data_IF_218369562314
#
_entry.id   IF_218369562314
#
_cell.length_a   1.000
_cell.length_b   1.000
_cell.length_c   1.000
_cell.angle_alpha   90.00
_cell.angle_beta   90.00
_cell.angle_gamma   90.00
#
_symmetry.space_group_name_H-M   'P 1'
#
loop_
_entity.id
_entity.type
_entity.pdbx_description
1 polymer ?
#
# COMPACT_ATOMS: atom_id res chain seq x y z
N UNK A 1 24.74 -5.57 -18.28
CA UNK A 1 24.22 -6.58 -17.95
C UNK A 1 23.15 -6.21 -16.33
N UNK A 2 22.17 -6.63 -17.04
CA UNK A 2 20.67 -6.27 -16.30
C UNK A 2 20.73 -7.13 -14.91
N UNK A 3 22.02 -6.44 -13.62
CA UNK A 3 21.73 -7.72 -12.81
C UNK A 3 19.82 -8.08 -11.78
N UNK A 4 20.05 -9.23 -12.23
CA UNK A 4 18.08 -9.62 -11.96
C UNK A 4 18.11 -9.90 -9.96
N UNK A 5 17.79 -9.16 -9.44
CA UNK A 5 17.58 -9.11 -8.42
C UNK A 5 16.38 -10.28 -7.52
N UNK A 6 16.76 -11.04 -7.50
CA UNK A 6 15.79 -12.18 -6.48
C UNK A 6 14.79 -11.93 -5.49
N UNK A 7 13.82 -10.96 -5.24
CA UNK A 7 13.59 -10.83 -3.92
C UNK A 7 12.73 -11.79 -3.36
N UNK A 8 12.98 -12.94 -2.67
CA UNK A 8 12.82 -14.48 -2.20
C UNK A 8 12.11 -14.02 -0.68
N UNK A 9 10.42 -13.47 -0.43
CA UNK A 9 9.39 -13.13 0.41
C UNK A 9 9.15 -14.47 0.85
N UNK A 10 9.70 -15.36 2.05
CA UNK A 10 8.97 -16.21 2.86
C UNK A 10 7.73 -16.07 3.62
N UNK A 11 6.57 -16.91 2.33
CA UNK A 11 5.17 -16.94 3.30
C UNK A 11 5.16 -17.72 4.41
N UNK A 12 5.09 -17.01 5.66
CA UNK A 12 4.84 -18.16 7.00
C UNK A 12 3.56 -18.85 6.80
N UNK A 13 3.37 -19.97 6.81
CA UNK A 13 1.92 -21.11 6.91
C UNK A 13 1.00 -20.79 6.26
N UNK A 14 0.59 -21.23 5.07
CA UNK A 14 -0.15 -21.85 4.83
C UNK A 14 -0.19 -22.96 4.21
N UNK A 15 -0.97 -24.33 5.46
CA UNK A 15 -0.92 -25.31 5.14
C UNK A 15 -1.13 -25.88 3.81
N UNK A 16 -0.12 -26.48 3.34
CA UNK A 16 -0.19 -27.16 1.94
C UNK A 16 0.72 -26.71 0.78
N UNK A 17 2.04 -27.14 0.71
CA UNK A 17 3.30 -27.06 -0.49
C UNK A 17 2.63 -26.45 -1.61
N UNK A 18 2.61 -24.98 -1.68
CA UNK A 18 2.82 -23.90 -2.90
C UNK A 18 4.13 -22.45 -2.45
N UNK A 19 5.15 -22.99 -2.96
CA UNK A 19 6.05 -21.07 -2.95
C UNK A 19 5.68 -20.48 -4.16
N UNK A 20 4.94 -19.40 -3.85
CA UNK A 20 4.34 -18.35 -4.51
C UNK A 20 5.56 -16.99 -5.00
N UNK A 21 6.29 -17.40 -5.99
CA UNK A 21 7.45 -16.43 -6.17
C UNK A 21 6.83 -15.11 -7.16
N UNK A 22 6.80 -14.03 -6.01
CA UNK A 22 6.36 -13.09 -6.63
C UNK A 22 7.85 -12.17 -6.93
N UNK A 23 8.09 -12.21 -8.60
CA UNK A 23 9.06 -11.38 -9.28
C UNK A 23 9.12 -10.02 -9.62
N UNK A 24 9.43 -9.10 -8.94
CA UNK A 24 9.82 -7.85 -9.39
C UNK A 24 10.58 -7.61 -10.42
N UNK A 25 10.24 -7.13 -11.70
CA UNK A 25 11.39 -6.74 -12.90
C UNK A 25 11.29 -5.30 -12.89
N UNK A 26 12.24 -4.67 -12.32
CA UNK A 26 12.27 -3.09 -12.72
C UNK A 26 12.88 -3.04 -13.73
N UNK A 27 12.48 -2.46 -14.68
CA UNK A 27 12.69 -1.43 -16.08
C UNK A 27 12.79 -0.51 -15.48
N UNK A 28 14.19 0.49 -15.73
CA UNK A 28 14.97 1.73 -15.51
C UNK A 28 13.86 2.09 -16.77
N UNK A 29 12.49 2.76 -16.72
CA UNK A 29 12.06 3.53 -17.56
C UNK A 29 11.66 5.10 -16.89
N UNK A 30 12.04 6.21 -17.73
CA UNK A 30 11.81 7.60 -17.64
C UNK A 30 10.34 7.80 -16.92
N UNK A 31 9.90 8.07 -15.86
CA UNK A 31 8.39 8.08 -15.81
C UNK A 31 7.44 9.56 -16.60
N UNK A 32 6.67 8.76 -17.51
CA UNK A 32 6.01 10.21 -18.34
C UNK A 32 4.85 10.51 -17.04
N UNK A 33 4.66 11.61 -17.05
CA UNK A 33 3.66 12.67 -16.64
C UNK A 33 2.54 12.02 -16.76
N UNK A 34 2.07 10.80 -16.67
CA UNK A 34 0.74 10.47 -17.01
C UNK A 34 0.30 8.98 -16.34
N UNK A 35 1.88 8.41 -15.50
CA UNK A 35 1.63 7.58 -14.68
C UNK A 35 0.70 7.47 -13.67
N UNK A 36 -0.73 7.57 -13.37
CA UNK A 36 -1.33 7.93 -12.50
C UNK A 36 -1.66 6.81 -11.36
N UNK A 37 -0.92 7.30 -10.19
CA UNK A 37 -1.79 6.36 -9.26
C UNK A 37 -0.10 5.97 -8.14
N UNK A 38 0.94 5.71 -8.60
CA UNK A 38 1.66 5.21 -7.83
C UNK A 38 3.66 5.74 -8.25
N UNK A 39 3.69 7.02 -7.76
CA UNK A 39 4.99 7.85 -7.88
C UNK A 39 6.16 6.97 -7.04
N UNK A 40 5.52 5.77 -6.10
CA UNK A 40 6.90 5.52 -5.23
C UNK A 40 6.64 3.76 -5.25
N UNK A 41 6.13 3.43 -6.52
CA UNK A 41 6.48 2.33 -6.60
C UNK A 41 7.72 1.82 -7.65
N UNK A 42 8.61 2.94 -7.91
CA UNK A 42 9.16 2.69 -9.51
C UNK A 42 10.24 3.95 -9.15
N UNK A 43 11.38 3.75 -9.66
CA UNK A 43 12.31 4.62 -9.60
C UNK A 43 13.37 4.40 -8.61
N UNK A 44 13.98 5.55 -8.20
CA UNK A 44 15.46 6.18 -7.49
C UNK A 44 14.09 6.33 -5.82
N UNK A 45 14.67 6.09 -5.10
CA UNK A 45 13.87 6.38 -3.84
C UNK A 45 14.60 7.92 -2.94
N UNK A 46 13.15 8.47 -2.56
CA UNK A 46 13.29 10.13 -2.48
C UNK A 46 13.45 10.05 -1.27
N UNK A 47 13.14 11.68 -1.04
CA UNK A 47 12.80 12.17 0.43
C UNK A 47 11.25 12.34 0.58
N UNK A 48 10.63 11.83 1.43
CA UNK A 48 9.29 11.47 1.43
C UNK A 48 8.77 9.96 1.73
N UNK A 49 9.31 9.14 0.69
CA UNK A 49 9.58 7.65 0.34
C UNK A 49 9.42 6.93 1.62
N UNK A 50 8.56 6.29 2.01
CA UNK A 50 8.66 5.39 2.81
C UNK A 50 9.24 3.62 2.08
N UNK A 51 10.06 3.28 3.15
CA UNK A 51 10.55 2.38 2.89
C UNK A 51 10.59 0.89 4.04
N UNK A 52 10.72 0.17 3.77
CA UNK A 52 11.21 -1.22 4.78
C UNK A 52 12.42 -1.74 4.60
N UNK A 53 13.24 -1.44 6.12
CA UNK A 53 14.09 -1.97 6.18
C UNK A 53 14.39 -3.36 6.79
N UNK A 54 15.07 -4.40 6.18
CA UNK A 54 15.31 -5.47 6.43
C UNK A 54 16.80 -5.10 7.45
N UNK A 55 16.46 -5.62 8.68
CA UNK A 55 17.77 -5.75 9.59
C UNK A 55 18.51 -7.28 9.02
N UNK A 56 20.00 -7.45 9.87
CA UNK A 56 20.89 -8.59 9.82
C UNK A 56 19.76 -9.51 10.71
N UNK A 57 18.68 -9.54 11.12
CA UNK A 57 18.27 -10.70 11.83
C UNK A 57 17.32 -11.17 11.09
N UNK A 58 16.43 -10.20 9.88
CA UNK A 58 15.66 -10.76 8.74
C UNK A 58 13.89 -9.70 9.60
N UNK A 59 14.27 -9.36 10.41
CA UNK A 59 13.07 -8.49 11.09
C UNK A 59 12.98 -7.11 9.91
N UNK A 60 11.59 -6.66 10.08
CA UNK A 60 11.63 -5.64 9.13
C UNK A 60 11.36 -4.29 9.81
N UNK A 61 11.49 -2.92 9.30
CA UNK A 61 11.46 -1.95 10.04
C UNK A 61 11.00 -1.02 9.13
N UNK A 62 9.46 -0.05 9.27
CA UNK A 62 9.40 1.35 8.48
C UNK A 62 9.58 2.44 8.45
N UNK A 63 10.31 2.88 7.57
CA UNK A 63 10.88 4.47 7.62
C UNK A 63 10.69 4.90 6.74
N UNK A 64 10.03 6.33 6.74
CA UNK A 64 9.84 7.26 6.47
C UNK A 64 11.35 8.12 6.02
N UNK A 65 11.90 8.12 4.58
CA UNK A 65 13.08 8.88 4.48
C UNK A 65 13.04 10.23 4.65
N UNK A 66 14.21 10.68 5.37
CA UNK A 66 14.14 12.23 5.37
C UNK A 66 15.67 12.48 5.38
N UNK A 67 15.77 14.19 4.61
CA UNK A 67 17.12 14.09 4.20
C UNK A 67 17.89 14.86 5.40
N UNK A 68 18.95 14.43 5.69
CA UNK A 68 19.70 14.63 7.20
C UNK A 68 19.46 13.46 8.43
N UNK A 69 18.29 12.70 7.89
CA UNK A 69 17.28 11.87 9.12
C UNK A 69 19.00 10.50 9.08
N UNK A 70 18.61 9.85 10.11
CA UNK A 70 19.21 8.69 10.53
C UNK A 70 18.42 7.13 11.23
N UNK A 71 18.32 6.62 10.31
CA UNK A 71 17.40 5.08 11.02
C UNK A 71 18.75 4.55 12.28
N UNK A 72 17.95 4.27 12.98
CA UNK A 72 18.66 4.02 14.20
C UNK A 72 18.24 2.15 14.66
N UNK A 73 19.00 1.18 15.29
CA UNK A 73 18.21 0.09 15.58
C UNK A 73 19.44 -0.22 16.53
N UNK A 74 18.95 -0.95 17.71
CA UNK A 74 19.38 -1.95 18.63
C UNK A 74 20.97 -3.08 17.60
N UNK A 75 20.61 -3.00 16.39
CA UNK A 75 21.51 -3.77 15.84
C UNK A 75 22.45 -2.33 14.71
N UNK A 76 22.51 -1.23 14.81
CA UNK A 76 23.25 -0.28 13.79
C UNK A 76 22.36 0.74 13.12
N UNK A 77 22.63 1.24 12.55
CA UNK A 77 21.87 2.00 11.27
C UNK A 77 22.75 2.41 10.15
N UNK A 78 22.14 3.50 9.48
CA UNK A 78 22.89 4.10 8.51
C UNK A 78 21.86 5.51 7.95
N UNK A 79 22.58 6.37 7.55
CA UNK A 79 21.71 7.78 7.20
C UNK A 79 21.20 8.00 5.99
N UNK A 80 20.22 8.67 5.94
CA UNK A 80 19.24 8.47 4.93
C UNK A 80 19.60 8.82 3.75
N UNK A 81 20.94 9.26 3.69
CA UNK A 81 20.87 10.39 2.99
C UNK A 81 21.91 8.72 1.81
N UNK A 82 22.45 8.02 2.81
CA UNK A 82 22.93 6.68 1.98
C UNK A 82 22.10 5.77 1.09
N UNK A 83 20.80 6.24 1.65
CA UNK A 83 19.54 5.67 0.62
C UNK A 83 19.12 6.41 -0.09
N UNK A 84 18.77 7.95 0.11
CA UNK A 84 18.18 8.62 -1.08
C UNK A 84 19.07 8.89 -2.29
N UNK A 85 18.16 9.04 -3.53
CA UNK A 85 18.77 8.87 -5.07
C UNK A 85 19.47 7.40 -5.71
N UNK A 86 18.99 6.65 -4.49
CA UNK A 86 19.80 5.18 -4.96
C UNK A 86 18.55 4.36 -5.36
N UNK A 87 18.52 2.98 -6.28
CA UNK A 87 17.40 2.01 -6.57
C UNK A 87 17.17 1.64 -5.43
N UNK A 88 15.82 1.09 -5.02
CA UNK A 88 14.88 0.20 -4.12
C UNK A 88 15.98 -1.60 -4.26
N UNK A 89 15.78 -1.92 -3.14
CA UNK A 89 16.30 -3.42 -3.20
C UNK A 89 17.97 -3.26 -2.76
N UNK A 90 18.89 -2.17 -2.60
CA UNK A 90 20.27 -2.30 -2.18
C UNK A 90 20.22 -2.59 -0.84
N UNK A 91 21.83 -2.78 -0.63
CA UNK A 91 22.02 -3.09 0.47
C UNK A 91 22.98 -1.81 1.28
N UNK A 92 22.72 -1.60 2.27
CA UNK A 92 23.50 -0.81 2.99
C UNK A 92 24.32 -1.67 3.89
N UNK A 93 25.88 -1.53 3.73
CA UNK A 93 26.71 -1.86 4.95
C UNK A 93 27.13 -0.70 5.61
N UNK A 94 26.79 -0.96 7.43
CA UNK A 94 27.64 0.17 8.13
C UNK A 94 29.26 -0.17 8.66
N UNK A 95 29.56 0.33 9.06
CA UNK A 95 31.03 0.65 9.36
C UNK A 95 31.41 -0.62 10.35
N UNK A 96 30.42 -1.47 11.30
CA UNK A 96 30.24 -3.09 11.92
C UNK A 96 30.52 -4.06 11.07
N UNK A 97 30.11 -3.82 9.46
CA UNK A 97 30.15 -4.89 8.07
C UNK A 97 28.96 -5.14 8.41
N UNK A 98 27.91 -4.71 9.07
CA UNK A 98 26.35 -4.95 9.35
C UNK A 98 25.60 -4.67 7.96
N UNK A 99 24.72 -5.37 7.57
CA UNK A 99 23.94 -5.69 6.60
C UNK A 99 22.30 -4.94 6.21
N UNK A 100 21.83 -4.12 6.09
CA UNK A 100 20.14 -3.55 6.18
C UNK A 100 19.76 -3.85 4.24
N UNK A 101 18.90 -4.63 4.33
CA UNK A 101 18.34 -4.28 2.60
C UNK A 101 17.05 -3.06 3.11
N UNK A 102 17.16 -2.55 2.29
CA UNK A 102 16.24 -1.54 2.02
C UNK A 102 15.47 -1.57 0.54
N UNK A 103 14.11 -1.44 1.11
CA UNK A 103 13.07 -1.96 -0.02
C UNK A 103 12.03 -1.27 0.07
N UNK A 104 10.95 -1.05 -1.53
CA UNK A 104 9.81 -0.25 -0.91
C UNK A 104 8.58 -1.18 -0.66
N UNK A 105 8.24 -1.05 0.04
CA UNK A 105 7.20 -1.73 1.16
C UNK A 105 5.62 -2.48 0.06
N UNK A 106 6.05 -3.74 -0.23
CA UNK A 106 4.23 -4.14 -0.54
C UNK A 106 3.35 -3.52 0.15
N UNK A 107 1.81 -3.29 -0.48
CA UNK A 107 0.88 -2.83 0.10
C UNK A 107 0.29 -4.16 1.28
N UNK A 108 1.08 -5.03 1.13
CA UNK A 108 0.54 -6.15 2.55
C UNK A 108 1.72 -5.63 3.64
N UNK A 109 2.58 -5.20 3.57
CA UNK A 109 3.32 -4.31 4.37
C UNK A 109 2.85 -3.39 4.82
N UNK A 110 2.86 -2.48 3.80
CA UNK A 110 2.28 -1.06 4.65
C UNK A 110 0.98 -1.42 5.43
N UNK A 111 -0.35 -2.58 4.87
CA UNK A 111 -1.82 -2.45 5.39
C UNK A 111 -1.48 -2.57 6.94
N UNK A 112 -0.23 -3.87 6.89
CA UNK A 112 0.26 -4.80 8.48
C UNK A 112 0.79 -3.81 9.31
N UNK A 113 1.42 -2.00 8.93
CA UNK A 113 2.10 -1.91 10.18
C UNK A 113 1.75 -0.01 10.08
N UNK A 114 0.33 0.10 8.72
CA UNK A 114 -0.22 1.29 9.10
C UNK A 114 -0.76 2.32 10.36
N UNK A 115 -0.96 3.40 10.47
CA UNK A 115 -2.20 3.62 11.80
C UNK A 115 -3.41 2.94 11.42
N UNK A 116 -4.17 2.20 12.90
CA UNK A 116 -5.26 1.72 12.61
C UNK A 116 -6.41 2.30 14.09
N UNK A 117 -7.62 2.62 13.51
CA UNK A 117 -8.57 3.59 13.91
C UNK A 117 -9.44 2.55 14.64
N UNK A 118 -9.80 1.31 13.63
CA UNK A 118 -10.66 0.48 13.32
C UNK A 118 -9.97 -1.24 12.81
N UNK A 119 -10.40 -2.34 13.02
CA UNK A 119 -9.53 -3.49 12.65
C UNK A 119 -9.65 -3.59 11.36
N UNK A 120 -8.79 -4.00 10.52
CA UNK A 120 -9.01 -3.79 9.10
C UNK A 120 -9.10 -5.22 8.24
N UNK A 121 -9.22 -5.43 7.08
CA UNK A 121 -9.18 -6.34 6.19
C UNK A 121 -7.95 -7.10 5.60
N UNK A 122 -7.57 -8.02 6.59
CA UNK A 122 -6.38 -8.60 6.01
C UNK A 122 -6.06 -8.49 4.57
N UNK A 123 -4.87 -8.05 3.80
CA UNK A 123 -4.51 -8.45 2.63
C UNK A 123 -4.75 -9.98 1.72
N UNK A 124 -5.18 -10.61 3.02
CA UNK A 124 -5.37 -12.21 2.16
C UNK A 124 -7.28 -12.14 1.84
N UNK A 125 -7.80 -11.40 2.76
CA UNK A 125 -8.92 -11.22 2.41
C UNK A 125 -9.67 -9.96 1.08
N UNK A 126 -8.80 -8.99 1.37
CA UNK A 126 -9.04 -8.15 0.23
C UNK A 126 -8.85 -8.77 -0.73
N UNK A 127 -7.82 -9.82 -1.37
CA UNK A 127 -7.77 -9.99 -2.10
C UNK A 127 -8.69 -11.37 -2.54
N UNK A 128 -9.02 -11.91 -1.59
CA UNK A 128 -10.45 -12.90 -2.23
C UNK A 128 -11.29 -11.52 -2.36
N UNK A 129 -12.30 -10.55 -1.90
CA UNK A 129 -12.60 -9.92 -1.82
C UNK A 129 -13.21 -8.93 -3.32
N UNK A 130 -11.63 -8.61 -3.47
CA UNK A 130 -11.26 -8.08 -5.24
C UNK A 130 -11.39 -9.27 -6.26
N UNK A 131 -11.37 -10.34 -6.08
CA UNK A 131 -11.39 -11.37 -6.95
C UNK A 131 -12.65 -11.97 -6.79
N UNK A 132 -13.16 -12.40 -5.79
CA UNK A 132 -14.64 -12.92 -5.90
C UNK A 132 -15.67 -11.84 -6.05
N UNK A 133 -15.59 -10.84 -5.57
CA UNK A 133 -16.72 -10.01 -5.87
C UNK A 133 -16.54 -9.43 -7.28
N UNK A 134 -15.37 -9.72 -8.19
CA UNK A 134 -15.30 -9.47 -9.98
C UNK A 134 -14.81 -8.14 -9.75
N UNK A 135 -14.54 -7.18 -9.03
CA UNK A 135 -13.79 -5.77 -9.06
C UNK A 135 -12.97 -5.26 -10.29
N UNK A 136 -13.76 -4.70 -11.31
CA UNK A 136 -12.64 -4.93 -12.05
C UNK A 136 -11.91 -3.06 -12.75
N UNK A 137 -11.02 -3.39 -13.60
CA UNK A 137 -10.70 -1.79 -13.61
C UNK A 137 -12.02 -0.95 -14.43
N UNK A 138 -12.04 0.10 -14.28
CA UNK A 138 -13.19 0.97 -14.25
C UNK A 138 -14.45 1.05 -13.94
N UNK A 139 -14.58 0.03 -12.78
CA UNK A 139 -15.84 -0.63 -11.84
C UNK A 139 -16.18 1.14 -11.25
N UNK A 140 -17.45 1.06 -10.52
CA UNK A 140 -18.01 2.06 -9.75
C UNK A 140 -18.12 0.91 -8.17
N UNK A 141 -17.47 1.34 -7.51
CA UNK A 141 -17.67 0.53 -6.31
C UNK A 141 -18.39 1.51 -4.96
N UNK A 142 -19.21 1.14 -4.26
CA UNK A 142 -19.71 1.47 -3.25
C UNK A 142 -18.73 0.29 -2.28
N UNK A 143 -18.54 0.60 -1.07
CA UNK A 143 -17.37 0.63 0.01
C UNK A 143 -18.58 1.11 1.35
N UNK A 144 -18.73 0.31 2.03
CA UNK A 144 -19.15 0.56 3.59
C UNK A 144 -18.38 0.29 4.63
N UNK A 145 -17.99 0.90 5.35
CA UNK A 145 -17.15 0.64 6.27
C UNK A 145 -15.38 0.76 6.18
N UNK A 146 -15.52 2.41 5.77
CA UNK A 146 -13.79 2.21 5.50
C UNK A 146 -12.76 2.46 6.26
N UNK A 147 -13.05 2.43 7.69
CA UNK A 147 -12.79 2.07 8.79
C UNK A 147 -11.15 2.73 8.68
N UNK A 148 -9.98 1.81 8.32
CA UNK A 148 -8.14 2.26 8.13
C UNK A 148 -7.96 2.53 6.97
N UNK A 149 -8.86 2.28 6.09
CA UNK A 149 -8.70 1.96 4.21
C UNK A 149 -7.42 1.03 4.13
N UNK A 150 -7.81 -0.06 4.12
CA UNK A 150 -7.00 -1.19 4.23
C UNK A 150 -7.68 -1.65 2.77
N UNK A 151 -9.23 -2.10 3.02
CA UNK A 151 -9.73 -2.84 1.89
C UNK A 151 -9.95 -1.56 0.36
N UNK A 152 -10.37 -0.27 1.07
CA UNK A 152 -10.55 1.07 0.02
C UNK A 152 -8.99 0.93 -0.94
N UNK A 153 -8.12 0.56 -0.34
CA UNK A 153 -6.56 0.77 -1.59
C UNK A 153 -6.25 -0.36 -1.87
N UNK A 154 -7.12 -1.64 -1.60
CA UNK A 154 -6.97 -2.90 -2.53
C UNK A 154 -8.15 -2.61 -3.28
N UNK A 155 -9.32 -1.96 -3.20
CA UNK A 155 -10.50 -2.01 -4.17
C UNK A 155 -9.87 -0.53 -5.53
N UNK A 156 -8.92 0.24 -5.00
CA UNK A 156 -8.72 1.61 -5.35
C UNK A 156 -7.95 0.74 -5.97
N UNK A 157 -6.67 -0.07 -5.99
CA UNK A 157 -5.69 -0.73 -7.46
C UNK A 157 -6.30 -1.52 -8.35
N UNK A 158 -7.69 -2.09 -7.97
CA UNK A 158 -8.80 -2.92 -8.60
C UNK A 158 -9.22 -2.21 -9.77
N UNK A 159 -10.24 -1.50 -9.20
CA UNK A 159 -10.96 -0.56 -10.29
C UNK A 159 -10.17 0.54 -10.77
N UNK A 160 -9.01 0.95 -10.56
CA UNK A 160 -7.52 1.77 -11.30
C UNK A 160 -8.42 3.57 -11.36
N UNK A 161 -7.73 4.15 -12.02
CA UNK A 161 -7.60 5.48 -12.23
C UNK A 161 -8.90 6.23 -12.71
N UNK A 162 -9.32 5.06 -14.00
CA UNK A 162 -11.03 5.20 -14.45
C UNK A 162 -11.80 4.52 -13.96
N UNK A 163 -11.68 4.05 -12.77
CA UNK A 163 -13.09 3.46 -12.05
C UNK A 163 -13.20 4.78 -10.63
N UNK A 164 -14.31 4.60 -9.87
CA UNK A 164 -14.93 5.40 -8.81
C UNK A 164 -15.34 4.01 -8.00
N UNK A 165 -14.31 4.81 -6.70
CA UNK A 165 -14.81 3.93 -5.25
C UNK A 165 -15.63 4.77 -4.62
N UNK A 166 -16.55 4.75 -3.80
CA UNK A 166 -17.43 5.72 -3.02
C UNK A 166 -16.69 4.90 -1.76
N UNK A 167 -16.38 5.45 -0.62
CA UNK A 167 -16.52 4.84 0.53
C UNK A 167 -17.27 5.95 1.43
N UNK A 168 -17.78 5.33 1.96
CA UNK A 168 -18.43 5.32 3.13
C UNK A 168 -18.11 4.97 4.71
N UNK A 169 -17.80 5.93 5.21
CA UNK A 169 -17.66 6.34 6.81
C UNK A 169 -18.22 6.35 8.11
N UNK A 170 -18.98 6.35 9.44
CA UNK A 170 -20.18 7.12 9.79
C UNK A 170 -18.93 7.39 10.75
N UNK A 171 -17.87 7.51 11.13
CA UNK A 171 -17.44 8.11 11.97
C UNK A 171 -16.10 8.76 11.50
N UNK A 172 -15.78 9.68 11.65
CA UNK A 172 -15.01 11.32 11.35
C UNK A 172 -13.66 10.83 11.50
N UNK A 173 -13.45 10.45 12.78
CA UNK A 173 -12.11 10.21 13.40
C UNK A 173 -11.47 8.91 12.26
N UNK A 174 -12.36 8.09 12.19
CA UNK A 174 -11.65 6.54 11.12
C UNK A 174 -11.59 7.27 9.86
N UNK A 175 -12.83 7.99 9.28
CA UNK A 175 -12.63 8.35 8.03
C UNK A 175 -11.42 8.91 7.86
N UNK A 176 -10.82 9.65 8.46
CA UNK A 176 -9.39 10.60 9.10
C UNK A 176 -8.60 9.96 8.77
N UNK A 177 -8.34 8.63 9.17
CA UNK A 177 -7.31 7.94 9.36
C UNK A 177 -7.68 6.95 8.24
N UNK A 178 -8.52 6.67 7.55
CA UNK A 178 -8.38 6.21 6.48
C UNK A 178 -8.06 7.28 5.35
N UNK A 179 -8.42 8.35 5.09
CA UNK A 179 -7.81 9.67 4.61
C UNK A 179 -6.24 9.65 4.27
N UNK A 180 -5.65 9.70 5.73
CA UNK A 180 -4.14 9.57 5.69
C UNK A 180 -3.07 8.48 5.35
N UNK A 181 -3.98 7.49 5.88
CA UNK A 181 -3.56 6.18 5.05
C UNK A 181 -2.98 5.97 3.52
N UNK A 182 -4.62 6.18 2.82
CA UNK A 182 -5.07 6.24 1.61
C UNK A 182 -4.07 7.09 0.74
N UNK A 183 -4.01 8.10 1.06
CA UNK A 183 -3.11 9.40 0.82
C UNK A 183 -1.72 9.35 0.42
N UNK A 184 -1.36 8.73 2.26
CA UNK A 184 0.27 8.44 2.28
C UNK A 184 0.64 7.37 1.45
N UNK A 185 -0.28 6.00 1.52
CA UNK A 185 0.09 5.08 -0.05
C UNK A 185 0.38 5.33 -1.24
N UNK A 186 -0.40 6.20 -1.53
CA UNK A 186 -0.55 6.73 -3.24
C UNK A 186 -0.05 7.92 -3.06
N UNK A 187 0.79 8.62 -2.16
CA UNK A 187 1.49 10.15 -2.16
C UNK A 187 0.57 11.21 -2.69
N UNK A 188 -0.13 10.73 -2.55
CA UNK A 188 -1.50 11.61 -2.97
C UNK A 188 -3.33 11.38 -3.00
N UNK A 189 -4.00 12.30 -2.61
CA UNK A 189 -5.61 11.47 -3.02
C UNK A 189 -5.37 11.39 -4.34
N UNK A 190 -5.87 9.80 -4.03
CA UNK A 190 -6.45 9.25 -5.48
C UNK A 190 -7.70 9.25 -5.83
N UNK A 191 -7.85 10.01 -7.45
CA UNK A 191 -8.37 10.55 -8.19
C UNK A 191 -9.92 9.73 -8.35
N UNK A 192 -9.66 8.75 -8.44
CA UNK A 192 -11.07 7.37 -8.24
C UNK A 192 -11.68 7.43 -6.95
N UNK A 193 -10.96 8.02 -5.75
CA UNK A 193 -11.64 8.26 -4.24
C UNK A 193 -12.66 9.39 -4.34
N UNK A 194 -13.81 8.56 -3.51
CA UNK A 194 -14.97 10.09 -3.14
C UNK A 194 -14.99 9.09 -1.41
N UNK A 195 -14.68 9.89 -0.29
CA UNK A 195 -14.35 9.15 1.10
C UNK A 195 -15.69 9.81 1.39
N UNK A 196 -16.73 9.48 1.73
CA UNK A 196 -17.67 10.03 2.42
C UNK A 196 -17.68 9.67 4.36
N UNK A 197 -18.14 10.93 4.93
CA UNK A 197 -18.63 10.22 6.22
C UNK A 197 -19.85 10.42 6.38
N UNK A 198 -20.87 9.40 6.87
CA UNK A 198 -22.12 9.65 6.68
C UNK A 198 -22.55 7.69 6.72
N UNK A 199 -23.89 8.09 6.35
CA UNK A 199 -24.70 6.79 6.26
C UNK A 199 -24.81 6.34 4.97
N UNK A 200 -24.38 4.43 4.70
CA UNK A 200 -24.28 4.17 3.25
C UNK A 200 -26.05 4.01 2.68
N UNK A 201 -26.66 4.06 3.65
CA UNK A 201 -27.82 3.99 3.07
C UNK A 201 -28.48 5.44 2.45
N UNK A 202 -27.98 6.64 2.47
CA UNK A 202 -28.48 8.00 2.22
C UNK A 202 -27.44 7.91 0.82
N UNK A 203 -26.00 7.14 0.65
CA UNK A 203 -25.22 7.26 -0.45
C UNK A 203 -25.99 6.16 -1.97
N UNK A 204 -26.41 5.00 -1.44
CA UNK A 204 -27.35 4.46 -2.05
C UNK A 204 -28.76 4.81 -2.46
N UNK A 205 -29.60 5.14 -1.72
CA UNK A 205 -31.08 5.29 -1.74
C UNK A 205 -30.65 6.75 -3.03
N UNK A 206 -29.52 8.24 -3.26
CA UNK A 206 -28.97 8.82 -3.90
C UNK A 206 -28.67 8.20 -5.38
N UNK A 207 -28.14 6.97 -5.36
CA UNK A 207 -27.51 7.00 -6.76
C UNK A 207 -28.47 6.84 -7.72
N UNK A 208 -28.02 6.69 -9.14
CA UNK A 208 -29.06 6.84 -9.89
C UNK A 208 -29.27 4.94 -10.35
N UNK A 209 -29.75 4.80 -10.58
CA UNK A 209 -30.24 3.18 -11.36
C UNK A 209 -29.03 3.10 -12.42
N UNK A 210 -28.44 1.60 -11.83
CA UNK A 210 -27.79 1.35 -12.94
C UNK A 210 -25.94 1.67 -12.71
N UNK A 211 -25.53 2.56 -11.78
CA UNK A 211 -24.44 3.59 -11.51
C UNK A 211 -23.75 2.99 -11.11
N UNK A 212 -24.07 1.82 -10.38
CA UNK A 212 -22.87 1.58 -9.24
C UNK A 212 -22.61 -0.42 -9.41
N UNK A 213 -21.97 -0.59 -9.58
CA UNK A 213 -20.97 -2.05 -10.27
C UNK A 213 -21.40 -3.03 -9.46
N UNK A 214 -20.58 -2.84 -7.76
CA UNK A 214 -20.36 -3.71 -7.37
C UNK A 214 -20.54 -2.85 -5.78
N UNK A 215 -21.11 -3.93 -4.35
CA UNK A 215 -20.92 -2.92 -3.41
C UNK A 215 -20.48 -3.71 -2.20
N UNK A 216 -19.34 -3.23 -1.22
CA UNK A 216 -18.92 -4.01 -0.53
C UNK A 216 -19.19 -3.63 0.93
N UNK A 217 -19.99 -4.28 1.70
CA UNK A 217 -20.16 -4.15 3.19
C UNK A 217 -19.12 -4.58 4.31
N UNK A 218 -17.89 -3.67 4.57
CA UNK A 218 -17.77 -4.24 5.94
C UNK A 218 -17.57 -3.54 7.08
N UNK A 219 -19.42 -3.96 7.60
CA UNK A 219 -19.48 -3.29 8.77
C UNK A 219 -20.69 -4.13 9.56
N UNK A 220 -20.39 -3.52 10.88
CA UNK A 220 -21.64 -5.16 11.68
C UNK A 220 -22.98 -4.13 11.39
N UNK A 221 -23.72 -5.03 11.24
CA UNK A 221 -25.18 -5.03 11.05
C UNK A 221 -26.06 -4.37 12.66
#
# INVERSE_FOLDING_TARGET
TPTTLICVLPWAQLGASGIIYVMSIHRNTSMSATDFGQPTRRGVLSEGDRVQVRDPKGRFHQVVLVSGGRFQSNRGGFNHNDVIGRPDGQVIVTEEGRQFQILRPLQVDYVMSMPRGAAVVYPKDAGVITHMGDIFPGATVVEAGAGSGALSMALLDAVGPKGRLISVERRQDFADIAAANVDLWFGRRHPAWDLRVGDVDEVLWSAEEGSVDRIVLDMLA
#
